data_IF_136545238558
#
_entry.id   IF_136545238558
#
_cell.length_a   1.000
_cell.length_b   1.000
_cell.length_c   1.000
_cell.angle_alpha   90.00
_cell.angle_beta   90.00
_cell.angle_gamma   90.00
#
_symmetry.space_group_name_H-M   'P 1'
#
loop_
_entity.id
_entity.type
_entity.pdbx_description
1 polymer ?
#
# COMPACT_ATOMS: atom_id res chain seq x y z
N UNK A 1 -16.29 2.05 -0.23
CA UNK A 1 -15.51 0.86 -0.82
C UNK A 1 -15.38 -0.56 0.43
N UNK A 2 -15.29 -1.50 0.03
CA UNK A 2 -14.89 -2.30 1.10
C UNK A 2 -13.08 -2.38 1.21
N UNK A 3 -12.65 -2.19 2.57
CA UNK A 3 -11.25 -2.75 2.52
C UNK A 3 -10.73 -3.81 2.89
N UNK A 4 -9.73 -4.22 3.08
CA UNK A 4 -9.24 -6.03 2.76
C UNK A 4 -7.78 -5.61 3.46
N UNK A 5 -7.69 -6.55 4.34
CA UNK A 5 -6.71 -7.34 4.84
C UNK A 5 -5.69 -8.21 3.86
N UNK A 6 -4.19 -8.39 3.95
CA UNK A 6 -3.61 -9.33 3.23
C UNK A 6 -3.56 -10.42 3.82
N UNK A 7 -3.46 -11.69 3.70
CA UNK A 7 -3.37 -13.08 4.10
C UNK A 7 -1.62 -12.77 4.74
N UNK A 8 -0.87 -12.18 3.65
CA UNK A 8 0.56 -11.46 4.12
C UNK A 8 0.79 -10.26 3.51
N UNK A 9 0.57 -9.57 4.96
CA UNK A 9 0.89 -8.18 5.11
C UNK A 9 2.17 -7.41 4.73
N UNK A 10 3.24 -8.40 4.65
CA UNK A 10 4.62 -8.21 4.51
C UNK A 10 4.89 -7.94 3.19
N UNK A 11 5.38 -6.31 2.90
CA UNK A 11 5.64 -5.43 1.48
C UNK A 11 6.48 -4.92 1.30
N UNK A 12 7.39 -4.51 -0.11
CA UNK A 12 8.18 -3.39 -0.23
C UNK A 12 7.77 -2.32 -0.98
N UNK A 13 8.58 -1.12 -0.29
CA UNK A 13 8.24 0.06 -1.66
C UNK A 13 9.64 0.13 -1.75
N UNK A 14 9.74 0.68 -3.03
CA UNK A 14 10.66 1.32 -3.81
C UNK A 14 10.59 2.68 -4.26
N UNK A 15 11.93 3.35 -4.11
CA UNK A 15 11.43 4.82 -5.18
C UNK A 15 13.24 5.16 -5.45
N UNK A 16 13.21 5.51 -6.40
CA UNK A 16 13.97 5.97 -7.36
C UNK A 16 14.56 7.63 -7.13
N UNK A 17 15.70 7.60 -7.50
CA UNK A 17 16.21 8.86 -8.16
C UNK A 17 15.48 9.29 -8.94
N UNK A 18 15.34 11.20 -9.05
CA UNK A 18 15.26 11.58 -10.16
C UNK A 18 16.38 12.02 -11.47
N UNK A 19 17.34 12.15 -10.52
CA UNK A 19 18.74 12.65 -11.22
C UNK A 19 19.48 11.52 -11.88
N UNK A 20 19.37 9.83 -11.48
CA UNK A 20 20.64 8.95 -11.82
C UNK A 20 19.69 8.07 -12.05
N UNK A 21 18.42 7.88 -11.17
CA UNK A 21 17.50 6.31 -12.30
C UNK A 21 17.55 5.45 -10.71
N UNK A 22 19.21 5.72 -9.49
CA UNK A 22 19.24 4.97 -9.01
C UNK A 22 18.34 4.56 -7.95
N UNK A 23 18.15 3.42 -7.09
CA UNK A 23 17.27 3.03 -6.21
C UNK A 23 17.81 3.71 -4.74
N UNK A 24 16.89 4.49 -4.31
CA UNK A 24 16.81 5.53 -3.10
C UNK A 24 16.12 4.78 -2.02
N UNK A 25 15.20 4.36 -2.19
CA UNK A 25 14.77 3.75 -1.05
C UNK A 25 14.43 2.39 -1.77
N UNK A 26 14.34 1.59 -0.13
CA UNK A 26 14.34 -0.12 -0.15
C UNK A 26 13.48 -0.04 0.69
N UNK A 27 12.56 -0.55 1.22
CA UNK A 27 12.36 -0.78 2.48
C UNK A 27 10.86 -1.88 2.62
N UNK A 28 11.18 -2.41 3.89
CA UNK A 28 10.03 -3.32 3.75
C UNK A 28 8.77 -2.38 4.51
N UNK A 29 7.60 -2.69 4.57
CA UNK A 29 6.49 -2.15 5.19
C UNK A 29 5.21 -3.26 5.24
N UNK A 30 4.25 -2.79 6.02
CA UNK A 30 3.63 -3.59 6.25
C UNK A 30 2.14 -2.38 5.65
N UNK A 31 1.38 -3.66 4.68
CA UNK A 31 -0.09 -3.35 4.31
C UNK A 31 -1.01 -3.36 5.40
N UNK A 32 -1.69 -2.45 6.25
CA UNK A 32 -2.58 -2.68 7.02
C UNK A 32 -3.87 -2.50 6.77
N UNK A 33 -4.49 -1.90 5.48
CA UNK A 33 -5.64 -2.19 4.79
C UNK A 33 -5.36 -1.65 3.35
N UNK A 34 -6.27 -2.05 2.03
CA UNK A 34 -5.88 -1.67 1.23
C UNK A 34 -7.26 -2.17 0.22
N UNK A 35 -7.73 -1.30 -0.78
CA UNK A 35 -8.72 -1.30 -1.30
C UNK A 35 -8.22 -0.92 -3.06
N UNK A 36 -9.09 -0.62 -4.04
CA UNK A 36 -8.97 -0.39 -5.33
C UNK A 36 -8.31 0.84 -6.08
N UNK A 37 -8.35 1.92 -4.86
CA UNK A 37 -8.08 2.87 -5.08
C UNK A 37 -6.94 3.22 -4.39
N UNK A 38 -6.03 2.31 -3.18
CA UNK A 38 -4.87 2.81 -1.89
C UNK A 38 -5.02 2.40 -0.86
N UNK A 39 -4.15 2.33 -0.19
CA UNK A 39 -3.81 1.54 1.00
C UNK A 39 -3.10 2.75 2.04
N UNK A 40 -3.50 1.70 3.61
CA UNK A 40 -2.60 2.78 4.61
C UNK A 40 -1.21 1.21 4.84
N UNK A 41 0.25 1.96 4.81
CA UNK A 41 1.09 1.20 5.48
C UNK A 41 1.27 2.04 6.56
N UNK A 42 2.34 0.78 7.01
CA UNK A 42 2.94 1.36 8.25
C UNK A 42 4.28 0.72 8.32
N UNK A 43 5.23 1.32 8.84
CA UNK A 43 6.62 1.25 8.67
C UNK A 43 7.50 1.74 9.99
N UNK A 44 8.69 0.90 10.04
CA UNK A 44 9.83 1.61 11.25
C UNK A 44 10.33 2.38 11.29
N UNK A 45 10.93 2.73 9.94
CA UNK A 45 12.13 3.28 9.58
C UNK A 45 11.54 4.79 8.93
N UNK A 46 12.71 5.72 9.41
CA UNK A 46 12.28 7.17 8.83
C UNK A 46 12.75 7.38 7.91
N UNK A 47 13.02 6.96 6.55
CA UNK A 47 13.51 6.83 4.73
C UNK A 47 12.43 8.15 4.70
N UNK A 48 10.71 7.83 4.99
CA UNK A 48 10.05 8.53 4.14
C UNK A 48 9.65 9.72 4.31
N UNK A 49 10.80 10.90 5.49
CA UNK A 49 10.50 11.66 6.25
C UNK A 49 10.63 12.91 5.39
N UNK A 50 11.35 13.00 4.03
CA UNK A 50 11.57 14.11 3.26
C UNK A 50 10.63 14.09 2.47
N UNK A 51 10.04 15.08 2.08
CA UNK A 51 8.68 15.25 1.13
C UNK A 51 9.49 15.07 -0.30
N UNK A 52 10.46 15.19 -0.96
CA UNK A 52 10.74 14.57 -2.22
C UNK A 52 10.77 13.18 -2.68
N UNK A 53 10.98 12.30 -1.45
CA UNK A 53 11.25 11.05 -1.55
C UNK A 53 9.78 10.40 -1.60
N UNK A 54 8.95 11.05 -1.47
CA UNK A 54 7.37 10.80 -1.31
C UNK A 54 6.43 11.00 -2.52
N UNK A 55 6.82 10.89 -3.82
CA UNK A 55 7.10 10.77 -5.34
C UNK A 55 7.72 9.58 -5.77
N UNK A 56 6.46 8.84 -6.55
CA UNK A 56 7.63 7.72 -7.83
C UNK A 56 7.47 6.84 -6.94
N UNK A 57 7.00 6.01 -5.73
CA UNK A 57 7.02 5.38 -4.95
C UNK A 57 6.36 3.93 -5.69
N UNK A 58 6.98 3.16 -5.67
CA UNK A 58 6.28 1.46 -5.96
C UNK A 58 6.31 0.66 -5.02
N UNK A 59 4.76 0.55 -4.75
CA UNK A 59 4.87 -0.69 -4.11
C UNK A 59 4.28 -2.03 -4.79
N UNK A 60 5.27 -3.02 -3.90
CA UNK A 60 5.61 -4.24 -4.28
C UNK A 60 4.62 -5.33 -3.53
N UNK A 61 3.47 -5.88 -4.14
CA UNK A 61 2.62 -6.50 -3.49
C UNK A 61 3.10 -7.99 -3.18
N UNK A 62 3.00 -8.22 -1.93
CA UNK A 62 3.79 -9.72 -1.31
C UNK A 62 3.16 -10.73 -2.46
N UNK A 63 4.16 -11.99 -2.34
CA UNK A 63 3.40 -13.01 -3.90
C UNK A 63 2.73 -12.86 -4.63
N UNK A 64 3.28 -11.74 -5.83
CA UNK A 64 2.69 -11.31 -6.86
C UNK A 64 3.81 -10.18 -7.19
N UNK A 65 3.98 -10.32 -8.94
CA UNK A 65 4.54 -9.87 -9.64
C UNK A 65 4.09 -8.35 -9.66
N UNK A 66 2.70 -7.93 -9.46
CA UNK A 66 2.49 -6.49 -9.38
C UNK A 66 3.48 -5.53 -8.64
N UNK A 67 3.69 -4.72 -9.10
CA UNK A 67 4.20 -3.09 -9.20
C UNK A 67 3.23 -2.26 -9.17
N UNK A 68 2.58 -1.32 -8.22
CA UNK A 68 1.85 -0.31 -8.34
C UNK A 68 2.00 1.18 -8.22
N UNK A 69 2.41 1.72 -8.68
CA UNK A 69 3.05 3.11 -8.09
C UNK A 69 2.26 3.85 -7.19
N UNK A 70 2.76 4.30 -6.29
CA UNK A 70 1.64 5.19 -4.79
C UNK A 70 1.98 6.43 -4.86
N UNK A 71 0.56 7.48 -5.11
CA UNK A 71 1.27 8.60 -4.43
C UNK A 71 0.68 8.32 -2.86
N UNK A 72 1.78 9.43 -2.09
CA UNK A 72 1.64 9.52 -0.19
C UNK A 72 0.48 10.79 -0.55
N UNK A 73 -0.45 11.25 0.03
CA UNK A 73 -0.95 12.40 0.30
C UNK A 73 -1.20 12.28 1.83
N UNK A 74 -1.01 11.45 2.28
CA UNK A 74 -1.61 11.81 4.12
C UNK A 74 -0.27 10.95 5.06
N UNK A 75 0.54 10.96 6.08
CA UNK A 75 1.26 10.31 6.58
C UNK A 75 1.71 11.16 8.28
N UNK A 76 2.26 9.88 9.28
CA UNK A 76 2.10 10.24 10.48
C UNK A 76 3.35 9.54 11.43
N UNK A 77 3.60 9.26 12.30
CA UNK A 77 4.83 8.32 13.13
C UNK A 77 4.12 7.21 12.62
N UNK A 78 5.20 6.52 11.49
CA UNK A 78 5.48 5.29 11.45
C UNK A 78 4.49 4.60 10.56
N UNK A 79 3.36 5.70 9.79
CA UNK A 79 2.06 5.20 9.02
C UNK A 79 2.22 6.25 7.42
N UNK A 80 1.67 5.82 6.10
CA UNK A 80 1.75 6.59 5.20
C UNK A 80 0.07 5.74 4.45
N UNK A 81 -0.73 7.07 3.98
CA UNK A 81 -1.93 6.54 3.21
C UNK A 81 -1.73 7.26 1.72
N UNK A 82 -1.24 6.05 1.00
CA UNK A 82 -1.24 6.14 -0.52
C UNK A 82 -2.26 5.87 -1.49
N UNK A 83 -2.25 6.57 -2.44
CA UNK A 83 -3.19 6.32 -3.47
C UNK A 83 -2.49 5.78 -4.11
N UNK A 84 -3.66 4.65 -5.38
CA UNK A 84 -2.70 4.30 -6.41
C UNK A 84 -2.87 4.95 -7.38
N UNK A 85 -1.69 4.91 -8.21
CA UNK A 85 -1.41 5.28 -9.36
C UNK A 85 -1.68 3.73 -10.62
N UNK A 86 -2.50 3.15 -11.26
CA UNK A 86 -2.70 1.89 -11.73
C UNK A 86 -1.92 2.38 -13.17
N UNK A 87 -1.66 3.36 -14.37
CA UNK A 87 -0.85 3.47 -14.82
C UNK A 87 -1.59 2.96 -16.19
N UNK A 88 -2.17 1.84 -16.05
CA UNK A 88 -2.55 1.31 -17.26
C UNK A 88 -3.99 -0.21 -17.09
N UNK A 89 -4.59 -0.14 -17.48
CA UNK A 89 -6.00 -1.04 -17.44
C UNK A 89 -5.61 -2.05 -16.91
N UNK A 90 -4.50 -2.54 -17.95
CA UNK A 90 -4.27 -4.08 -17.12
C UNK A 90 -3.52 -4.38 -16.07
N UNK A 91 -3.06 -3.22 -15.25
CA UNK A 91 -2.56 -3.10 -13.76
C UNK A 91 -3.40 -3.22 -13.16
N UNK A 92 -4.80 -2.08 -13.22
CA UNK A 92 -5.96 -2.43 -12.67
C UNK A 92 -7.15 -3.48 -12.65
N UNK A 93 -6.74 -4.28 -13.66
CA UNK A 93 -7.90 -5.43 -13.93
C UNK A 93 -6.98 -6.29 -12.98
N UNK A 94 -5.40 -6.76 -12.99
CA UNK A 94 -5.21 -7.69 -12.40
C UNK A 94 -4.86 -7.54 -11.13
N UNK A 95 -4.61 -6.39 -10.53
CA UNK A 95 -5.12 -5.99 -8.96
C UNK A 95 -6.42 -6.16 -8.49
N UNK A 96 -7.54 -5.17 -9.36
CA UNK A 96 -8.82 -5.87 -8.76
C UNK A 96 -9.37 -7.64 -8.71
N UNK A 97 -8.58 -8.68 -9.46
CA UNK A 97 -8.82 -10.05 -9.46
C UNK A 97 -8.17 -10.19 -8.40
N UNK A 98 -7.06 -10.21 -8.07
CA UNK A 98 -6.23 -10.29 -6.89
C UNK A 98 -6.78 -10.10 -5.66
N UNK A 99 -7.51 -8.57 -5.19
CA UNK A 99 -8.36 -7.80 -4.26
C UNK A 99 -10.13 -9.05 -4.29
N UNK A 100 -10.32 -9.60 -5.41
CA UNK A 100 -11.46 -10.68 -5.09
C UNK A 100 -10.76 -11.99 -4.70
N UNK A 101 -9.63 -12.73 -4.60
CA UNK A 101 -9.44 -13.35 -4.34
C UNK A 101 -9.43 -13.49 -2.59
N UNK A 102 -9.82 -14.30 -2.18
CA UNK A 102 -10.09 -14.57 -0.78
C UNK A 102 -8.38 -15.78 -0.40
N UNK A 103 -8.36 -16.06 -1.46
CA UNK A 103 -6.63 -17.17 -0.79
C UNK A 103 -5.41 -15.75 -0.51
N UNK A 104 -5.45 -14.24 -1.07
CA UNK A 104 -4.69 -13.91 -1.17
C UNK A 104 -5.19 -12.57 -0.34
N UNK A 105 -6.43 -12.12 0.06
CA UNK A 105 -6.93 -11.41 1.14
C UNK A 105 -8.69 -11.16 1.49
N UNK A 106 -8.51 -10.88 2.60
CA UNK A 106 -9.83 -10.93 3.54
C UNK A 106 -10.80 -9.56 3.09
N UNK A 107 -11.61 -9.15 3.33
CA UNK A 107 -12.60 -7.91 3.82
C UNK A 107 -12.29 -7.81 4.96
N UNK A 108 -12.07 -6.76 5.54
CA UNK A 108 -12.49 -5.77 6.29
C UNK A 108 -13.64 -5.54 7.23
N UNK A 109 -14.04 -5.71 8.51
CA UNK A 109 -15.11 -5.13 8.64
C UNK A 109 -15.10 -3.61 8.07
N UNK A 110 -16.65 -3.08 8.12
CA UNK A 110 -16.51 -1.86 7.44
C UNK A 110 -16.48 -0.69 8.95
N UNK A 111 -15.54 0.17 8.72
CA UNK A 111 -15.18 0.97 9.89
C UNK A 111 -16.89 2.07 10.26
N UNK A 112 -17.53 1.16 10.81
CA UNK A 112 -18.93 1.48 10.95
C UNK A 112 -19.59 0.85 12.15
N UNK A 113 -19.38 -0.44 12.37
CA UNK A 113 -19.31 -0.97 13.96
C UNK A 113 -18.61 -0.84 14.60
N UNK A 114 -18.40 0.06 15.18
CA UNK A 114 -17.72 0.28 17.00
C UNK A 114 -17.76 -1.69 17.23
N UNK A 115 -17.02 -2.08 17.75
CA UNK A 115 -17.45 -3.30 18.87
C UNK A 115 -17.83 -2.72 19.82
N UNK A 116 -19.77 -2.40 20.28
CA UNK A 116 -19.73 -2.10 21.36
C UNK A 116 -18.94 -2.72 22.11
N UNK A 117 -18.74 -1.67 22.97
CA UNK A 117 -17.47 -2.62 24.06
C UNK A 117 -18.80 -2.90 24.98
N UNK A 118 -18.16 -4.24 25.26
CA UNK A 118 -18.72 -4.57 26.56
C UNK A 118 -18.11 -3.81 27.61
N UNK A 119 -18.97 -3.09 28.42
CA UNK A 119 -18.51 -2.58 29.32
C UNK A 119 -19.49 -3.30 30.96
#
# INVERSE_FOLDING_TARGET
>A
EPRYALNNSSAYVLGFSEVNGDIQIDSPVEIVDINFFGCLLKYEKVVFTVHEYARNLILCLPDSMLRIEVLVFERGEGWMRCLFKHGSFVIAEEFNKLLKDSSYCHELPKLGTRPYGSI
#
